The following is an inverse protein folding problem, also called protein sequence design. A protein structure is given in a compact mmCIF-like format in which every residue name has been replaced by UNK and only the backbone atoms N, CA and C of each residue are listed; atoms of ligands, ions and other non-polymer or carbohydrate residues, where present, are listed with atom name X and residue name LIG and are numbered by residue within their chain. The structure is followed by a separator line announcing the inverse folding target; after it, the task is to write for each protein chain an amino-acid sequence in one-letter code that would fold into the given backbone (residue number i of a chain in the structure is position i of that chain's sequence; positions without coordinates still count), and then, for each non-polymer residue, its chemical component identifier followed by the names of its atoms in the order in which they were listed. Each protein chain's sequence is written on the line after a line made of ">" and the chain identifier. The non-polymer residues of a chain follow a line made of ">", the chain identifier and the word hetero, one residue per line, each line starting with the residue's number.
data_IF_899811518596
#
_entry.id   IF_899811518596
#
_cell.length_a   1.000
_cell.length_b   1.000
_cell.length_c   1.000
_cell.angle_alpha   90.00
_cell.angle_beta   90.00
_cell.angle_gamma   90.00
#
_symmetry.space_group_name_H-M   'P 1'
#
loop_
_entity.id
_entity.type
_entity.pdbx_description
1 polymer ?
#
# COMPACT_ATOMS: atom_id res chain seq x y z
N UNK A 1 9.23 -50.92 32.48
CA UNK A 1 10.19 -49.77 32.01
C UNK A 1 10.30 -49.43 30.72
N UNK A 2 11.05 -50.35 30.05
CA UNK A 2 11.40 -50.06 28.30
C UNK A 2 10.47 -49.40 27.06
N UNK A 3 9.00 -50.39 27.79
CA UNK A 3 7.86 -49.99 26.96
C UNK A 3 7.66 -48.69 26.98
N UNK A 4 7.26 -47.96 28.25
CA UNK A 4 6.90 -46.93 28.15
C UNK A 4 7.82 -45.32 27.78
N UNK A 5 9.09 -45.41 28.25
CA UNK A 5 9.77 -44.73 27.75
C UNK A 5 10.26 -45.12 25.92
N UNK A 6 9.67 -46.02 25.19
CA UNK A 6 10.08 -46.23 23.71
C UNK A 6 8.50 -45.28 23.19
N UNK A 7 7.63 -45.36 23.88
CA UNK A 7 6.34 -44.81 23.65
C UNK A 7 6.53 -43.30 23.97
N UNK A 8 7.07 -42.56 25.07
CA UNK A 8 7.17 -41.42 25.12
C UNK A 8 8.39 -40.80 24.02
N UNK A 9 9.43 -41.25 23.76
CA UNK A 9 10.21 -41.18 22.77
C UNK A 9 9.61 -41.24 21.56
N UNK A 10 8.99 -41.71 20.78
CA UNK A 10 8.34 -41.93 19.59
C UNK A 10 7.05 -40.64 19.69
N UNK A 11 6.69 -40.15 20.77
CA UNK A 11 5.80 -39.35 20.58
C UNK A 11 6.51 -37.71 20.58
N UNK A 12 7.47 -37.65 21.16
CA UNK A 12 8.65 -36.36 21.39
C UNK A 12 9.30 -36.35 19.79
N UNK A 13 9.76 -37.52 19.34
CA UNK A 13 9.83 -37.43 17.72
C UNK A 13 8.79 -36.54 16.89
N UNK A 14 7.61 -37.63 16.68
CA UNK A 14 6.54 -36.84 16.71
C UNK A 14 6.10 -35.47 16.66
N UNK A 15 6.14 -35.28 17.60
CA UNK A 15 6.12 -33.74 17.73
C UNK A 15 7.32 -32.55 17.52
N UNK A 16 8.41 -33.69 17.76
CA UNK A 16 9.53 -32.90 16.57
C UNK A 16 8.78 -32.34 15.46
N UNK A 17 9.15 -33.50 14.45
CA UNK A 17 8.52 -33.75 13.35
C UNK A 17 7.34 -32.98 12.59
N UNK A 18 6.36 -32.69 13.47
CA UNK A 18 5.31 -32.01 12.75
C UNK A 18 5.75 -30.81 13.52
N UNK A 19 6.57 -30.16 14.60
CA UNK A 19 6.64 -28.43 15.02
C UNK A 19 7.90 -28.00 13.65
N UNK A 20 9.10 -28.78 13.39
CA UNK A 20 9.81 -28.81 12.17
C UNK A 20 9.01 -28.74 10.83
N UNK A 21 8.11 -29.35 10.76
CA UNK A 21 7.53 -29.09 9.59
C UNK A 21 6.38 -28.11 9.72
N UNK A 22 5.72 -27.52 10.30
CA UNK A 22 5.10 -26.01 10.65
C UNK A 22 6.05 -24.97 10.68
N UNK A 23 7.39 -25.40 10.59
CA UNK A 23 8.30 -24.09 11.12
C UNK A 23 9.05 -23.84 9.34
N UNK A 24 9.25 -25.03 8.48
CA UNK A 24 9.50 -25.09 7.34
C UNK A 24 8.51 -24.49 5.95
N UNK A 25 7.70 -24.74 6.93
CA UNK A 25 6.23 -24.47 5.87
C UNK A 25 6.15 -22.67 6.10
N UNK A 26 5.81 -22.49 6.96
CA UNK A 26 5.87 -20.96 7.44
C UNK A 26 7.14 -19.95 7.28
N UNK A 27 8.16 -20.56 6.67
CA UNK A 27 9.20 -19.95 6.62
C UNK A 27 9.22 -19.80 5.02
N UNK A 28 8.80 -20.90 4.34
CA UNK A 28 8.76 -21.05 3.24
C UNK A 28 7.43 -20.37 2.11
N UNK A 29 6.70 -20.42 3.41
CA UNK A 29 5.20 -19.25 2.73
C UNK A 29 5.73 -17.67 2.78
N UNK A 30 6.70 -17.72 4.25
CA UNK A 30 7.08 -15.42 4.96
C UNK A 30 8.00 -15.53 3.20
N UNK A 31 8.85 -16.24 2.40
CA UNK A 31 9.84 -16.43 1.87
C UNK A 31 9.02 -15.96 0.50
N UNK A 32 8.07 -16.69 0.19
CA UNK A 32 7.04 -16.23 -1.29
C UNK A 32 6.43 -15.25 -0.80
N UNK A 33 6.02 -14.91 0.28
CA UNK A 33 5.44 -13.39 0.40
C UNK A 33 5.81 -12.25 0.52
N UNK A 34 7.59 -12.53 0.83
CA UNK A 34 8.98 -11.34 0.51
C UNK A 34 8.72 -11.36 -0.53
N UNK A 35 8.97 -11.73 -1.47
CA UNK A 35 9.04 -11.75 -3.16
C UNK A 35 7.90 -11.11 -3.97
N UNK A 36 6.59 -11.60 -3.26
CA UNK A 36 5.09 -10.85 -4.31
C UNK A 36 4.95 -10.09 -3.56
N UNK A 37 5.51 -9.32 -2.30
CA UNK A 37 5.97 -7.91 -1.64
C UNK A 37 6.94 -7.34 -1.80
N UNK A 38 7.50 -6.90 -2.73
CA UNK A 38 9.20 -6.18 -2.73
C UNK A 38 8.72 -4.62 -1.71
N UNK A 39 9.59 -4.72 -1.68
CA UNK A 39 10.23 -3.42 -0.84
C UNK A 39 11.50 -2.71 -2.11
N UNK A 40 11.00 -1.80 -2.50
CA UNK A 40 11.96 -1.24 -3.77
C UNK A 40 11.56 0.34 -3.66
N UNK A 41 13.02 1.42 -4.36
CA UNK A 41 13.16 2.59 -4.04
C UNK A 41 12.54 2.68 -2.53
N UNK A 42 13.15 2.48 -1.85
CA UNK A 42 13.26 2.44 0.27
C UNK A 42 13.46 4.42 0.28
N UNK A 43 14.74 4.74 -0.13
CA UNK A 43 15.04 5.85 -0.13
C UNK A 43 14.07 6.88 -0.42
N UNK A 44 13.61 6.75 -1.79
CA UNK A 44 12.78 7.20 -2.43
C UNK A 44 11.75 7.53 -1.47
N UNK A 45 10.62 6.48 -1.12
CA UNK A 45 9.39 6.31 -0.37
C UNK A 45 9.63 6.38 1.18
N UNK A 46 10.54 6.65 1.58
CA UNK A 46 11.00 6.76 3.33
C UNK A 46 11.09 8.45 3.19
N UNK A 47 11.92 9.15 2.45
CA UNK A 47 11.76 10.51 1.94
C UNK A 47 10.54 10.87 1.98
N UNK A 48 9.31 10.53 1.23
CA UNK A 48 8.54 11.31 0.59
C UNK A 48 7.32 11.08 1.50
N UNK A 49 7.07 9.69 1.99
CA UNK A 49 6.54 9.26 3.13
C UNK A 49 6.91 10.24 4.36
N UNK A 50 8.09 10.20 5.08
CA UNK A 50 8.51 11.44 5.78
C UNK A 50 7.80 12.80 5.95
N UNK A 51 8.34 13.16 4.45
CA UNK A 51 7.72 14.83 4.02
C UNK A 51 5.99 14.67 3.99
N UNK A 52 5.18 14.14 3.99
CA UNK A 52 4.21 13.71 3.89
C UNK A 52 3.35 13.14 5.19
N UNK A 53 3.77 12.75 6.28
CA UNK A 53 3.24 12.04 7.29
C UNK A 53 2.06 10.81 6.73
N UNK A 54 3.49 9.74 6.19
CA UNK A 54 2.32 8.01 5.91
C UNK A 54 3.12 7.55 6.20
N UNK A 55 2.27 6.16 6.36
CA UNK A 55 2.54 5.08 6.52
C UNK A 55 3.58 4.27 5.41
N UNK A 56 5.02 4.10 5.66
CA UNK A 56 5.08 3.50 4.55
C UNK A 56 4.79 2.77 3.85
N UNK A 57 4.12 1.55 4.92
CA UNK A 57 3.39 0.83 4.23
C UNK A 57 2.36 1.00 3.41
N UNK A 58 1.53 1.83 3.66
CA UNK A 58 0.30 2.17 2.87
C UNK A 58 0.94 2.53 1.74
N UNK A 59 2.07 3.49 1.32
CA UNK A 59 2.49 3.89 0.45
C UNK A 59 2.98 2.85 -0.25
N UNK A 60 3.82 1.78 -0.13
CA UNK A 60 3.96 0.52 -0.54
C UNK A 60 2.89 -0.06 -1.16
N UNK A 61 1.59 -0.38 -0.45
CA UNK A 61 0.31 -1.16 -0.61
C UNK A 61 -0.03 -0.32 -1.97
N UNK A 62 -0.19 1.20 -2.09
CA UNK A 62 -0.66 1.81 -3.19
C UNK A 62 -0.02 1.72 -4.67
N UNK A 63 1.45 1.49 -4.03
CA UNK A 63 2.53 1.29 -5.67
C UNK A 63 2.10 0.15 -5.97
N UNK A 64 2.04 -0.84 -5.19
CA UNK A 64 2.00 -2.74 -5.28
C UNK A 64 0.37 -2.61 -6.35
N UNK A 65 -0.85 -2.22 -5.26
CA UNK A 65 -2.11 -2.01 -6.09
C UNK A 65 -2.02 -1.43 -7.70
N UNK A 66 -1.77 -0.15 -7.51
CA UNK A 66 -1.35 0.33 -9.06
C UNK A 66 -0.86 0.25 -10.30
N UNK A 67 0.29 -0.31 -9.86
CA UNK A 67 1.38 -0.81 -11.16
C UNK A 67 1.94 -2.02 -10.84
N UNK A 68 1.93 -2.54 -9.71
CA UNK A 68 3.18 -3.84 -9.23
C UNK A 68 4.35 -3.33 -9.07
N UNK A 69 4.46 -2.41 -9.39
CA UNK A 69 6.06 -1.49 -9.27
C UNK A 69 6.81 -1.57 -10.56
N UNK A 70 5.96 -1.13 -11.05
CA UNK A 70 6.19 -1.14 -13.16
C UNK A 70 6.32 0.59 -13.22
N UNK A 71 7.20 0.81 -13.64
CA UNK A 71 7.43 2.54 -13.59
C UNK A 71 6.89 3.35 -15.04
N UNK A 72 7.29 2.11 -16.45
CA UNK A 72 6.32 2.60 -17.62
C UNK A 72 5.20 2.41 -17.89
N UNK A 73 4.24 1.79 -16.61
CA UNK A 73 3.01 1.71 -17.06
C UNK A 73 2.36 2.74 -17.27
N UNK A 74 1.37 3.18 -18.25
CA UNK A 74 0.20 3.70 -18.90
C UNK A 74 -1.25 2.74 -18.62
N UNK A 75 -2.06 3.64 -17.75
CA UNK A 75 -3.47 2.54 -17.96
C UNK A 75 -4.36 3.52 -19.19
N UNK A 76 -5.01 3.01 -19.30
CA UNK A 76 -6.32 2.74 -20.47
C UNK A 76 -7.41 4.41 -20.02
N UNK A 77 -7.03 5.02 -18.69
CA UNK A 77 -7.44 6.24 -18.18
C UNK A 77 -6.04 7.24 -18.67
N UNK A 78 -5.27 6.98 -19.16
CA UNK A 78 -3.94 7.71 -18.72
C UNK A 78 -3.36 8.14 -17.55
N UNK A 79 -3.31 7.29 -16.41
CA UNK A 79 -2.40 7.17 -15.81
C UNK A 79 -1.18 6.53 -15.70
N UNK A 80 0.09 7.05 -14.77
CA UNK A 80 0.89 7.17 -15.37
C UNK A 80 2.21 6.34 -14.06
N UNK A 81 2.74 5.76 -14.42
CA UNK A 81 3.93 4.93 -12.99
C UNK A 81 3.51 4.37 -12.54
N UNK A 82 4.69 4.76 -11.14
CA UNK A 82 3.85 3.44 -10.28
C UNK A 82 3.17 3.82 -9.40
N UNK A 83 2.42 5.40 -9.19
CA UNK A 83 1.33 5.48 -8.49
C UNK A 83 0.01 5.94 -9.40
N UNK A 84 0.11 5.67 -10.65
CA UNK A 84 -0.57 6.04 -11.57
C UNK A 84 -1.38 7.38 -11.68
N UNK A 85 -0.63 8.01 -11.93
CA UNK A 85 -1.11 9.77 -11.48
C UNK A 85 -1.64 9.86 -13.13
N UNK A 86 -2.99 10.43 -13.03
CA UNK A 86 -3.21 11.49 -14.33
C UNK A 86 -2.94 12.29 -14.55
N UNK A 87 -2.86 13.20 -15.46
CA UNK A 87 -2.32 14.71 -16.19
C UNK A 87 -2.82 15.57 -15.46
N UNK A 88 -4.29 15.12 -15.54
CA UNK A 88 -4.90 16.70 -14.90
C UNK A 88 -5.13 16.49 -12.96
N UNK A 89 -4.61 15.04 -12.68
CA UNK A 89 -4.10 15.42 -11.11
C UNK A 89 -2.79 15.64 -11.06
N UNK A 90 -1.95 15.65 -11.80
CA UNK A 90 -0.82 16.33 -11.77
C UNK A 90 -0.01 17.34 -11.84
N UNK A 91 -0.88 18.20 -13.04
CA UNK A 91 -1.02 19.76 -12.95
C UNK A 91 -2.14 20.33 -11.36
N UNK A 92 -3.01 19.67 -10.98
CA UNK A 92 -3.74 20.16 -10.05
C UNK A 92 -2.59 20.09 -8.69
N UNK A 93 -2.20 18.77 -8.55
CA UNK A 93 -1.27 19.01 -7.72
C UNK A 93 -0.04 19.72 -7.95
N UNK A 94 0.70 19.84 -9.35
CA UNK A 94 1.66 21.46 -8.93
C UNK A 94 1.20 22.35 -8.31
N UNK A 95 -0.38 23.35 -8.55
CA UNK A 95 -0.39 23.82 -8.09
C UNK A 95 -0.42 24.12 -6.26
N UNK A 96 -0.41 23.20 -6.21
CA UNK A 96 0.03 22.43 -4.59
C UNK A 96 1.18 22.40 -3.90
N UNK A 97 2.05 22.34 -5.07
CA UNK A 97 3.24 22.39 -4.25
C UNK A 97 4.33 23.27 -4.51
N UNK A 98 5.07 23.58 -3.83
CA UNK A 98 5.88 24.66 -4.22
C UNK A 98 7.63 24.35 -4.66
N UNK A 99 7.67 23.51 -5.73
CA UNK A 99 8.63 22.94 -6.17
C UNK A 99 9.51 24.06 -7.12
N UNK A 100 10.67 23.86 -6.78
CA UNK A 100 11.69 24.75 -7.59
C UNK A 100 11.74 24.43 -9.24
N UNK A 101 11.70 22.78 -9.54
CA UNK A 101 12.13 22.71 -10.65
C UNK A 101 10.12 22.19 -11.38
N UNK A 102 10.17 22.91 -12.94
CA UNK A 102 8.95 22.67 -13.34
C UNK A 102 8.94 20.99 -14.06
N UNK A 103 8.51 20.19 -14.05
CA UNK A 103 7.91 18.93 -14.33
C UNK A 103 6.87 18.98 -15.07
N UNK A 104 7.19 17.89 -16.63
CA UNK A 104 6.44 17.22 -17.17
C UNK A 104 5.44 16.26 -17.18
N UNK A 105 4.46 16.18 -17.97
CA UNK A 105 3.69 15.08 -17.62
C UNK A 105 4.65 13.51 -18.02
N UNK A 106 5.48 13.67 -18.69
CA UNK A 106 6.47 12.80 -19.33
C UNK A 106 7.84 12.12 -18.11
N UNK A 107 7.74 13.04 -16.99
CA UNK A 107 8.28 13.34 -15.71
C UNK A 107 7.48 12.35 -14.89
N UNK A 108 6.75 11.77 -15.11
CA UNK A 108 5.87 10.65 -13.92
C UNK A 108 6.34 9.45 -14.46
N UNK A 109 7.08 8.66 -15.44
CA UNK A 109 7.77 7.76 -15.39
C UNK A 109 9.03 7.85 -14.68
N UNK A 110 9.65 8.73 -13.96
CA UNK A 110 10.59 8.79 -13.05
C UNK A 110 9.81 8.35 -11.68
N UNK A 111 10.91 7.59 -10.87
CA UNK A 111 10.22 6.86 -9.82
C UNK A 111 10.34 8.43 -8.35
N UNK A 112 11.06 9.12 -8.21
CA UNK A 112 11.42 10.52 -7.64
C UNK A 112 10.13 11.29 -8.17
N UNK A 113 9.77 11.37 -9.27
CA UNK A 113 8.41 12.70 -9.69
C UNK A 113 7.43 12.14 -8.89
N UNK A 114 7.36 10.88 -9.47
CA UNK A 114 5.43 9.51 -9.59
C UNK A 114 5.27 9.30 -7.97
N UNK A 115 6.40 9.21 -7.11
CA UNK A 115 6.48 8.51 -6.09
C UNK A 115 5.76 10.35 -4.97
N UNK A 116 6.90 11.32 -5.14
CA UNK A 116 6.59 12.27 -4.49
C UNK A 116 5.25 13.21 -5.21
N UNK A 117 4.70 12.96 -6.19
CA UNK A 117 3.41 13.18 -6.80
C UNK A 117 2.46 12.77 -5.87
N UNK A 118 2.51 10.93 -6.03
CA UNK A 118 1.78 10.46 -5.13
C UNK A 118 1.29 10.04 -4.13
N UNK A 119 2.32 10.42 -3.18
CA UNK A 119 2.42 10.88 -1.83
C UNK A 119 1.48 12.06 -1.44
N UNK A 120 1.76 13.07 -1.98
CA UNK A 120 0.88 13.97 -1.59
C UNK A 120 -0.21 13.89 -2.20
N UNK A 121 -0.71 13.61 -3.20
CA UNK A 121 -2.17 13.43 -3.32
C UNK A 121 -2.80 12.55 -2.18
N UNK A 122 -1.82 11.52 -1.50
CA UNK A 122 -2.30 10.99 -0.79
C UNK A 122 -2.87 11.06 0.74
N UNK A 123 -1.59 12.01 1.14
CA UNK A 123 -1.34 12.68 2.20
C UNK A 123 -3.02 14.03 1.96
N UNK A 124 -2.92 14.49 1.00
CA UNK A 124 -4.14 15.59 1.14
C UNK A 124 -5.19 14.52 1.46
N UNK A 125 -5.62 13.63 0.49
CA UNK A 125 -6.85 13.02 0.52
C UNK A 125 -7.20 12.19 2.07
N UNK A 126 -5.94 11.54 2.78
CA UNK A 126 -5.78 11.29 4.14
C UNK A 126 -6.29 12.09 4.99
N UNK A 127 -5.94 13.39 4.81
CA UNK A 127 -6.23 14.61 5.72
C UNK A 127 -7.73 15.16 5.01
N UNK A 128 -8.15 15.15 4.19
CA UNK A 128 -9.84 15.49 4.12
C UNK A 128 -10.86 14.25 4.57
N UNK A 129 -10.05 13.31 4.62
CA UNK A 129 -11.70 11.78 5.28
C UNK A 129 -11.02 11.38 6.12
N UNK A 130 -12.34 11.07 7.04
CA UNK A 130 -12.04 10.72 8.03
C UNK A 130 -11.30 8.97 8.00
N UNK A 131 -11.51 8.20 6.97
CA UNK A 131 -11.40 6.73 7.27
C UNK A 131 -10.40 7.06 5.82
N UNK A 132 -9.30 6.03 5.73
CA UNK A 132 -8.78 5.82 4.95
C UNK A 132 -9.15 4.90 3.72
N UNK A 133 -10.34 4.10 3.86
CA UNK A 133 -10.88 3.89 2.83
C UNK A 133 -11.82 4.49 2.19
N UNK A 134 -12.18 5.86 2.27
CA UNK A 134 -12.87 6.94 1.89
C UNK A 134 -11.64 7.64 1.36
N UNK A 135 -10.84 7.58 1.97
CA UNK A 135 -9.47 8.04 0.90
C UNK A 135 -8.81 7.56 -0.69
N UNK A 136 -8.95 6.23 0.08
CA UNK A 136 -8.22 5.35 -0.76
C UNK A 136 -9.99 5.43 -1.83
N UNK A 137 -11.16 5.64 -2.06
CA UNK A 137 -12.13 5.63 -3.00
C UNK A 137 -11.51 7.21 -3.53
N UNK A 138 -11.53 8.14 -2.93
CA UNK A 138 -11.62 9.50 -3.76
C UNK A 138 -9.77 9.08 -4.42
N UNK A 139 -9.13 8.77 -3.88
CA UNK A 139 -7.68 8.21 -4.73
C UNK A 139 -7.97 7.60 -6.43
N UNK A 140 -8.85 6.80 -5.92
CA UNK A 140 -9.43 5.43 -7.34
C UNK A 140 -10.14 6.50 -8.06
N UNK A 141 -11.64 6.93 -7.44
CA UNK A 141 -12.41 7.39 -8.21
C UNK A 141 -12.53 9.01 -8.07
N UNK A 142 -11.91 9.43 -7.52
CA UNK A 142 -11.70 10.95 -7.32
C UNK A 142 -12.29 11.93 -6.34
N UNK A 143 -11.99 12.98 -5.82
CA UNK A 143 -12.90 13.48 -5.10
C UNK A 143 -13.89 13.86 -5.16
N UNK A 144 -14.25 13.99 -6.53
CA UNK A 144 -16.09 14.57 -6.77
C UNK A 144 -16.98 13.62 -6.86
N UNK A 145 -16.42 12.38 -7.05
CA UNK A 145 -16.97 11.37 -7.38
C UNK A 145 -17.74 11.36 -5.85
N UNK A 146 -16.29 10.73 -5.08
CA UNK A 146 -16.66 10.77 -3.68
C UNK A 146 -17.56 11.13 -2.23
N UNK A 147 -17.02 12.63 -2.93
CA UNK A 147 -18.57 13.55 -2.69
C UNK A 147 -19.84 13.68 -2.55
N UNK A 148 -20.23 12.92 -4.11
CA UNK A 148 -21.58 12.66 -4.63
C UNK A 148 -22.28 11.45 -3.86
N UNK A 149 -21.18 10.88 -3.58
CA UNK A 149 -21.18 9.19 -2.93
C UNK A 149 -22.05 9.29 -1.55
N UNK A 150 -20.86 10.74 -0.75
CA UNK A 150 -21.39 11.12 0.59
C UNK A 150 -22.09 11.82 1.11
N UNK A 151 -22.90 12.45 -0.59
CA UNK A 151 -24.28 13.52 -0.40
C UNK A 151 -25.46 12.35 -0.43
N UNK A 152 -25.54 11.01 -0.81
CA UNK A 152 -26.29 10.50 -1.28
C UNK A 152 -26.58 9.10 0.44
N UNK A 153 -27.71 8.88 0.87
CA UNK A 153 -27.89 8.51 2.08
C UNK A 153 -28.26 6.99 1.91
N UNK A 154 -28.40 6.37 -0.02
CA UNK A 154 -27.94 4.78 -0.42
C UNK A 154 -26.61 4.38 0.35
N UNK A 155 -25.32 5.11 0.36
CA UNK A 155 -24.09 4.82 0.34
C UNK A 155 -23.05 5.32 1.53
N UNK A 156 -23.57 6.32 2.22
CA UNK A 156 -23.36 7.40 3.16
C UNK A 156 -24.40 7.92 4.28
N UNK A 157 -24.54 7.15 5.55
CA UNK A 157 -25.52 7.75 6.76
C UNK A 157 -25.37 8.90 7.45
N UNK A 158 -24.35 9.07 7.40
CA UNK A 158 -23.49 10.21 7.85
C UNK A 158 -22.64 11.27 7.48
N UNK A 159 -22.74 11.28 5.75
CA UNK A 159 -22.26 12.14 5.03
C UNK A 159 -20.32 12.60 5.21
N UNK A 160 -19.99 11.58 5.95
CA UNK A 160 -18.33 11.43 6.12
C UNK A 160 -17.75 10.06 5.85
N UNK A 161 -18.36 8.76 6.06
CA UNK A 161 -18.06 7.55 5.56
C UNK A 161 -19.04 6.93 4.62
N UNK A 162 -18.57 6.13 4.13
CA UNK A 162 -19.18 4.94 2.87
C UNK A 162 -19.24 4.13 3.45
N UNK A 163 -20.65 3.35 3.77
CA UNK A 163 -20.87 2.08 4.06
C UNK A 163 -21.27 1.48 3.29
N UNK A 164 -21.55 1.60 1.80
CA UNK A 164 -21.57 1.12 0.10
C UNK A 164 -20.49 1.75 -0.58
N UNK A 165 -19.83 1.16 -1.24
CA UNK A 165 -18.92 1.88 -2.36
C UNK A 165 -19.65 1.32 -3.69
N UNK A 166 -20.52 2.55 -4.38
CA UNK A 166 -20.96 2.06 -5.66
C UNK A 166 -20.16 1.28 -7.26
N UNK A 167 -18.91 1.88 -6.74
CA UNK A 167 -18.21 0.83 -8.24
C UNK A 167 -17.48 0.22 -7.43
N UNK A 168 -17.73 -1.52 -8.22
CA UNK A 168 -17.45 -2.51 -8.63
C UNK A 168 -15.44 -2.49 -8.30
N UNK A 169 -15.19 -1.69 -9.83
CA UNK A 169 -13.49 -1.15 -9.75
C UNK A 169 -12.98 -0.54 -8.13
N UNK A 170 -13.62 0.63 -8.10
CA UNK A 170 -13.26 1.02 -6.54
C UNK A 170 -13.24 0.52 -5.32
N UNK A 171 -14.18 -0.51 -5.30
CA UNK A 171 -14.05 -1.47 -4.02
C UNK A 171 -13.48 -2.67 -3.99
N UNK A 172 -13.09 -3.30 -5.49
CA UNK A 172 -12.18 -4.25 -5.20
C UNK A 172 -10.51 -3.29 -5.30
N UNK A 173 -10.36 -2.43 -5.91
CA UNK A 173 -9.07 -1.38 -5.35
C UNK A 173 -8.92 -1.19 -3.96
N UNK A 174 -9.65 -0.66 -3.55
CA UNK A 174 -9.61 -0.35 -2.09
C UNK A 174 -9.71 -1.49 -1.46
N UNK A 175 -10.24 -2.69 -1.45
CA UNK A 175 -10.19 -3.96 -0.59
C UNK A 175 -8.45 -4.74 -0.78
N UNK A 176 -8.00 -4.45 -2.69
CA UNK A 176 -6.88 -5.07 -2.60
C UNK A 176 -5.50 -3.99 -2.02
N UNK A 177 -6.17 -2.47 -2.06
CA UNK A 177 -4.93 -1.80 -1.07
C UNK A 177 -4.64 -2.55 0.30
N UNK A 178 -6.27 -2.04 0.90
CA UNK A 178 -5.95 -2.39 2.45
C UNK A 178 -5.42 -3.80 2.71
N UNK A 179 -5.55 -4.70 1.86
CA UNK A 179 -5.09 -6.21 1.83
C UNK A 179 -3.46 -5.96 1.94
N UNK A 180 -3.02 -5.69 0.53
CA UNK A 180 -1.71 -4.92 0.85
C UNK A 180 -1.03 -4.36 2.00
N UNK A 181 -2.01 -3.56 2.28
CA UNK A 181 -1.28 -2.74 3.33
C UNK A 181 -1.08 -3.29 4.82
N UNK A 182 -2.08 -4.50 4.84
CA UNK A 182 -1.86 -4.73 6.13
C UNK A 182 -0.44 -6.25 6.02
N UNK A 183 -0.12 -6.95 4.56
CA UNK A 183 0.82 -7.87 4.44
C UNK A 183 1.84 -7.17 4.70
N UNK A 184 2.20 -5.72 4.24
CA UNK A 184 3.30 -5.14 4.31
C UNK A 184 3.25 -5.09 5.71
N UNK A 185 3.00 -4.80 7.01
CA UNK A 185 2.88 -4.54 7.98
C UNK A 185 3.10 -5.19 8.89
N UNK A 186 2.57 -6.63 8.38
CA UNK A 186 2.87 -8.40 8.75
C UNK A 186 4.46 -8.56 8.78
N UNK A 187 5.20 -8.38 7.44
CA UNK A 187 5.96 -8.81 6.79
C UNK A 187 7.25 -7.62 7.06
N UNK A 188 7.53 -6.42 7.29
CA UNK A 188 8.10 -5.43 7.79
C UNK A 188 7.64 -4.74 8.99
N UNK A 189 9.13 -4.40 9.26
CA UNK A 189 9.15 -3.34 9.81
C UNK A 189 9.57 -1.84 9.55
N UNK A 190 8.89 -0.65 9.55
CA UNK A 190 9.52 0.53 9.22
C UNK A 190 10.15 1.80 10.10
N UNK A 191 11.09 1.74 10.15
CA UNK A 191 11.46 2.96 10.74
C UNK A 191 12.30 4.21 10.57
N UNK A 192 11.54 5.60 10.78
CA UNK A 192 12.38 6.23 9.91
C UNK A 192 13.53 6.52 11.11
N UNK A 193 14.70 6.79 10.80
CA UNK A 193 15.60 7.09 11.64
C UNK A 193 17.10 7.80 10.82
N UNK A 194 17.63 9.15 11.50
CA UNK A 194 18.72 9.36 11.07
C UNK A 194 18.38 10.12 9.30
N UNK A 195 16.99 10.50 9.22
CA UNK A 195 16.99 10.51 7.27
C UNK A 195 16.84 9.90 6.42
N UNK A 196 16.74 8.77 7.16
CA UNK A 196 16.57 7.04 6.50
C UNK A 196 15.65 6.46 6.96
N UNK A 197 15.17 5.57 5.62
CA UNK A 197 13.87 4.71 6.17
C UNK A 197 14.67 3.44 6.16
N UNK A 198 14.35 2.68 7.44
CA UNK A 198 15.37 1.58 7.90
C UNK A 198 14.26 0.55 7.89
N UNK A 199 14.13 -0.88 7.14
CA UNK A 199 13.22 -1.55 6.49
C UNK A 199 13.81 -2.84 7.19
N UNK A 200 12.87 -3.37 8.04
CA UNK A 200 13.37 -4.92 8.92
C UNK A 200 12.29 -6.05 8.46
N UNK A 201 12.77 -6.95 7.89
CA UNK A 201 11.53 -8.09 7.94
C UNK A 201 11.36 -8.56 9.25
N UNK A 202 10.39 -8.58 9.83
CA UNK A 202 9.62 -9.41 10.50
C UNK A 202 9.91 -10.89 10.95
#
# INVERSE_FOLDING_TARGET
>A
MRRGFKIIFSLLLVCLLLWGGKSLLSSGYRFFQEMLYPVRYEEIVGKEANEYDLDPALVYAVIRAESSFREEVVSNKGAYGLMQITEPTFEWLQTKMQDSETYTVEDLYRPEVNIRYGCKLLSILLGQYSSTETALCAYNAGMGRVGEWLADEAYSSDGVTLHTIPYPETENYVAAVMENYSVYQDLYHFDWNGGTLHVEKK
#
